data_IF_750344884906
#
_entry.id   IF_750344884906
#
_cell.length_a   1.000
_cell.length_b   1.000
_cell.length_c   1.000
_cell.angle_alpha   90.00
_cell.angle_beta   90.00
_cell.angle_gamma   90.00
#
_symmetry.space_group_name_H-M   'P 1'
#
loop_
_entity.id
_entity.type
_entity.pdbx_description
1 polymer ?
#
# COMPACT_ATOMS: atom_id res chain seq x y z
N UNK A 1 -9.10 3.87 32.66
CA UNK A 1 -8.54 5.36 32.70
C UNK A 1 -7.33 5.45 32.91
N UNK A 2 -6.62 6.20 32.52
CA UNK A 2 -5.12 6.68 32.50
C UNK A 2 -4.34 5.93 31.42
N UNK A 3 -3.85 6.27 30.59
CA UNK A 3 -2.74 7.15 29.99
C UNK A 3 -1.30 6.94 30.26
N UNK A 4 -0.04 6.63 29.77
CA UNK A 4 1.38 7.14 30.21
C UNK A 4 2.15 6.64 28.97
N UNK A 5 2.08 7.95 28.29
CA UNK A 5 3.93 7.72 27.27
C UNK A 5 4.75 8.48 28.40
N UNK A 6 5.91 7.95 28.42
CA UNK A 6 7.02 8.80 28.88
C UNK A 6 8.09 8.60 27.92
N UNK A 7 8.64 9.66 26.83
CA UNK A 7 9.63 9.23 26.25
C UNK A 7 11.09 8.86 26.67
N UNK A 8 11.69 8.37 25.90
CA UNK A 8 13.06 8.27 25.86
C UNK A 8 14.27 8.82 24.93
N UNK A 9 15.55 9.68 25.08
CA UNK A 9 15.90 10.56 24.00
C UNK A 9 17.07 9.85 23.54
N UNK A 10 17.34 10.03 21.88
CA UNK A 10 19.15 9.97 21.26
C UNK A 10 19.33 8.69 21.20
N UNK A 11 19.34 7.47 21.03
CA UNK A 11 19.86 5.89 20.00
C UNK A 11 18.87 5.61 18.81
N UNK A 12 20.14 5.61 18.15
CA UNK A 12 19.75 4.75 16.76
C UNK A 12 19.30 3.38 16.72
N UNK A 13 17.67 3.33 16.99
CA UNK A 13 16.95 2.44 16.92
C UNK A 13 15.87 2.80 15.86
N UNK A 14 15.74 2.37 14.31
CA UNK A 14 14.97 2.53 14.01
C UNK A 14 13.64 2.27 14.44
N UNK A 15 12.34 3.21 14.31
CA UNK A 15 11.25 2.60 15.28
C UNK A 15 10.66 1.62 15.06
N UNK A 16 10.45 0.60 16.27
CA UNK A 16 9.70 -0.63 16.22
C UNK A 16 9.04 -0.84 15.15
N UNK A 17 9.14 -0.93 14.02
CA UNK A 17 8.32 -1.32 13.00
C UNK A 17 6.98 -2.10 13.36
N UNK A 18 5.62 -1.89 13.50
CA UNK A 18 4.72 -2.53 13.96
C UNK A 18 4.51 -3.56 13.62
N UNK A 19 4.96 -4.72 14.14
CA UNK A 19 4.60 -5.83 13.79
C UNK A 19 3.40 -6.24 13.76
N UNK A 20 2.87 -6.52 12.65
CA UNK A 20 1.41 -6.92 12.57
C UNK A 20 1.31 -8.08 12.54
N UNK A 21 0.34 -8.70 13.63
CA UNK A 21 0.43 -10.14 13.76
C UNK A 21 -0.89 -10.33 12.59
N UNK A 22 -1.19 -12.10 12.17
CA UNK A 22 -2.00 -12.12 11.04
C UNK A 22 -3.24 -11.52 11.35
N UNK A 23 -3.81 -11.72 12.35
CA UNK A 23 -5.11 -11.08 13.06
C UNK A 23 -5.04 -9.83 12.55
N UNK A 24 -4.10 -8.93 12.93
CA UNK A 24 -4.22 -7.44 12.16
C UNK A 24 -3.96 -7.02 10.72
N UNK A 25 -3.10 -7.77 10.57
CA UNK A 25 -2.70 -7.87 9.35
C UNK A 25 -4.08 -7.73 8.04
N UNK A 26 -4.73 -9.17 8.46
CA UNK A 26 -5.69 -9.41 7.87
C UNK A 26 -6.84 -8.06 8.11
N UNK A 27 -7.26 -8.06 9.26
CA UNK A 27 -8.61 -6.68 9.66
C UNK A 27 -7.92 -5.75 8.82
N UNK A 28 -6.94 -5.14 9.07
CA UNK A 28 -6.26 -3.74 8.54
C UNK A 28 -6.45 -3.74 6.68
N UNK A 29 -6.17 -5.13 5.93
CA UNK A 29 -6.18 -5.65 4.68
C UNK A 29 -8.29 -5.27 4.56
N UNK A 30 -8.75 -5.97 5.04
CA UNK A 30 -9.93 -5.48 5.07
C UNK A 30 -10.44 -4.47 5.46
N UNK A 31 -10.22 -3.29 5.83
CA UNK A 31 -10.69 -2.23 6.40
C UNK A 31 -10.28 -1.16 5.12
N UNK A 32 -9.25 -1.57 4.88
CA UNK A 32 -8.39 -0.81 3.48
C UNK A 32 -9.33 -1.11 2.15
N UNK A 33 -10.00 -2.45 2.15
CA UNK A 33 -10.30 -2.85 0.85
C UNK A 33 -12.08 -2.33 1.01
N UNK A 34 -12.73 -1.96 2.61
CA UNK A 34 -13.86 -1.17 2.76
C UNK A 34 -13.66 -0.12 2.53
N UNK A 35 -13.06 1.04 2.92
CA UNK A 35 -12.22 2.25 2.13
C UNK A 35 -12.10 2.20 1.05
N UNK A 36 -12.01 1.46 0.21
CA UNK A 36 -11.38 1.39 -1.20
C UNK A 36 -12.67 1.47 -2.22
N UNK A 37 -13.72 0.31 -1.49
CA UNK A 37 -14.78 0.12 -2.12
C UNK A 37 -16.16 1.48 -1.95
N UNK A 38 -15.74 2.25 -0.79
CA UNK A 38 -16.41 3.36 -0.12
C UNK A 38 -16.56 4.54 -1.16
N UNK A 39 -14.89 4.36 -1.15
CA UNK A 39 -14.52 5.51 -2.02
C UNK A 39 -14.28 5.05 -3.83
N UNK A 40 -14.57 4.00 -3.86
CA UNK A 40 -14.28 3.73 -5.27
C UNK A 40 -14.53 4.77 -6.23
N UNK A 41 -15.22 5.56 -6.32
CA UNK A 41 -15.27 6.73 -7.05
C UNK A 41 -13.89 7.67 -7.25
N UNK A 42 -13.74 7.64 -5.80
CA UNK A 42 -12.65 8.78 -6.18
C UNK A 42 -11.47 7.94 -6.88
N UNK A 43 -11.57 6.84 -6.24
CA UNK A 43 -10.17 5.86 -7.15
C UNK A 43 -10.63 5.94 -8.59
N UNK A 44 -11.89 6.18 -9.01
CA UNK A 44 -11.66 5.86 -10.45
C UNK A 44 -11.40 6.84 -11.31
N UNK A 45 -11.83 7.85 -10.14
CA UNK A 45 -11.53 9.04 -10.94
C UNK A 45 -9.97 9.52 -11.19
N UNK A 46 -9.29 9.21 -9.57
CA UNK A 46 -7.69 8.50 -9.86
C UNK A 46 -7.21 8.12 -10.81
N UNK A 47 -7.76 7.07 -11.36
CA UNK A 47 -7.50 6.00 -12.37
C UNK A 47 -7.59 6.38 -13.46
N UNK A 48 -8.54 7.33 -13.81
CA UNK A 48 -8.99 8.07 -15.29
C UNK A 48 -8.22 9.88 -15.48
N UNK A 49 -7.95 9.96 -14.44
CA UNK A 49 -6.94 11.14 -14.46
C UNK A 49 -5.80 10.73 -14.91
N UNK A 50 -5.33 9.52 -14.27
CA UNK A 50 -4.10 9.11 -14.79
C UNK A 50 -3.82 8.04 -16.15
N UNK A 51 -4.66 7.69 -16.75
CA UNK A 51 -4.72 7.39 -18.18
C UNK A 51 -3.55 8.90 -19.04
N UNK A 52 -3.00 8.27 -19.96
CA UNK A 52 -2.33 8.16 -21.05
C UNK A 52 -3.18 8.64 -22.19
N UNK A 53 -2.74 9.59 -23.01
CA UNK A 53 -3.58 9.64 -24.56
C UNK A 53 -3.50 8.30 -25.15
N UNK A 54 -2.66 7.24 -24.66
CA UNK A 54 -2.58 6.03 -25.46
C UNK A 54 -3.96 4.78 -24.62
N UNK A 55 -4.92 5.29 -23.71
CA UNK A 55 -5.74 5.12 -23.50
C UNK A 55 -5.45 3.91 -22.36
N UNK A 56 -3.72 4.06 -21.76
CA UNK A 56 -2.95 3.26 -20.39
C UNK A 56 -2.47 3.88 -19.53
N UNK A 57 -2.79 3.54 -18.42
CA UNK A 57 -2.46 4.24 -17.75
C UNK A 57 -1.14 5.28 -17.22
N UNK A 58 -0.61 6.02 -17.08
CA UNK A 58 0.67 6.53 -17.10
C UNK A 58 1.18 6.76 -15.07
N UNK A 59 2.18 5.93 -15.66
CA UNK A 59 2.96 5.54 -13.69
C UNK A 59 3.54 6.93 -13.56
N UNK A 60 3.13 8.01 -13.97
CA UNK A 60 4.15 8.94 -13.71
C UNK A 60 2.53 10.06 -12.29
N UNK A 61 1.65 9.77 -13.51
CA UNK A 61 0.51 10.05 -13.39
C UNK A 61 -0.15 9.51 -12.41
N UNK A 62 -0.48 8.34 -12.24
CA UNK A 62 -0.76 7.17 -11.09
C UNK A 62 -0.15 7.48 -9.87
N UNK A 63 1.51 7.89 -9.82
CA UNK A 63 2.01 8.54 -8.47
C UNK A 63 2.07 9.72 -8.15
N UNK A 64 1.68 10.63 -8.96
CA UNK A 64 1.16 12.09 -8.61
C UNK A 64 0.00 12.04 -8.67
N UNK A 65 -0.91 11.20 -8.73
CA UNK A 65 -2.37 11.71 -8.45
C UNK A 65 -3.13 10.37 -7.64
N UNK A 66 -3.19 8.94 -8.21
CA UNK A 66 -3.44 7.87 -7.22
C UNK A 66 -2.69 7.63 -6.18
N UNK A 67 -1.43 7.80 -6.09
CA UNK A 67 -0.80 7.59 -4.81
C UNK A 67 -1.33 8.30 -3.34
N UNK A 68 -0.97 9.39 -3.62
CA UNK A 68 -2.08 10.80 -2.68
C UNK A 68 -3.22 10.28 -2.22
N UNK A 69 -4.36 9.96 -3.16
CA UNK A 69 -5.56 9.46 -2.98
C UNK A 69 -5.64 8.01 -2.04
N UNK A 70 -4.54 6.95 -2.21
CA UNK A 70 -4.20 5.86 -2.34
C UNK A 70 -3.96 5.97 -0.77
N UNK A 71 -2.79 6.90 -0.39
CA UNK A 71 -2.27 7.10 0.93
C UNK A 71 -3.49 7.82 2.01
N UNK A 72 -4.27 8.93 1.28
CA UNK A 72 -5.34 9.39 2.12
C UNK A 72 -6.40 8.71 2.18
N UNK A 73 -6.60 7.53 2.01
CA UNK A 73 -7.50 6.89 2.43
C UNK A 73 -6.74 5.33 3.37
N UNK A 74 -5.94 5.22 3.12
CA UNK A 74 -5.04 4.71 3.94
C UNK A 74 -4.62 4.94 5.57
N UNK A 75 -4.32 6.16 5.35
CA UNK A 75 -3.63 6.75 6.34
C UNK A 75 -4.11 6.76 7.44
N UNK A 76 -5.31 6.64 8.05
CA UNK A 76 -6.24 6.27 9.03
C UNK A 76 -6.15 5.20 9.62
N UNK A 77 -6.34 3.92 8.50
CA UNK A 77 -5.75 2.95 8.96
C UNK A 77 -4.56 2.29 9.16
N UNK A 78 -3.28 2.96 8.57
CA UNK A 78 -1.91 2.91 8.53
C UNK A 78 -1.66 3.88 10.46
N UNK A 79 -2.15 4.54 10.72
CA UNK A 79 -2.07 5.27 11.76
C UNK A 79 -2.56 4.32 13.08
N UNK A 80 -4.29 3.76 12.98
CA UNK A 80 -4.37 2.82 13.64
C UNK A 80 -3.83 1.50 14.00
N UNK A 81 -2.96 1.40 12.80
CA UNK A 81 -2.12 -0.13 13.81
C UNK A 81 -0.73 0.46 13.96
N UNK A 82 -0.34 1.50 13.77
CA UNK A 82 0.72 2.19 14.21
C UNK A 82 1.45 2.38 13.17
N UNK A 83 1.77 2.28 12.21
CA UNK A 83 2.16 2.84 10.97
C UNK A 83 2.82 4.15 10.77
N UNK A 84 3.29 4.81 9.60
CA UNK A 84 2.69 6.29 9.58
C UNK A 84 1.92 6.28 8.17
N UNK A 85 1.59 7.58 8.29
CA UNK A 85 0.48 7.84 7.48
C UNK A 85 1.48 8.78 6.34
N UNK A 86 2.31 7.89 6.11
CA UNK A 86 3.02 8.64 4.79
C UNK A 86 3.40 7.39 3.97
N UNK A 87 4.04 7.87 2.34
CA UNK A 87 4.47 7.02 1.87
C UNK A 87 5.31 5.36 2.43
N UNK A 88 6.22 5.93 3.12
CA UNK A 88 6.86 5.27 3.71
C UNK A 88 6.38 4.26 4.46
N UNK A 89 5.51 4.40 5.74
CA UNK A 89 4.24 4.12 5.97
C UNK A 89 3.23 2.60 5.62
N UNK A 90 2.96 3.35 3.94
CA UNK A 90 1.81 2.37 3.23
C UNK A 90 2.90 1.02 2.58
N UNK A 91 4.34 1.83 2.51
CA UNK A 91 5.39 0.29 2.36
C UNK A 91 5.65 -0.79 3.03
N UNK A 92 6.04 0.02 4.19
CA UNK A 92 6.23 -1.12 5.77
C UNK A 92 4.83 -1.78 5.69
N UNK A 93 3.56 -1.29 5.45
CA UNK A 93 2.49 -1.91 5.83
C UNK A 93 2.70 -3.12 4.38
N UNK A 94 2.55 -2.56 3.50
CA UNK A 94 3.12 -3.71 2.80
C UNK A 94 3.44 -4.71 2.88
N UNK A 95 5.17 -4.51 3.23
CA UNK A 95 6.00 -5.40 3.55
C UNK A 95 5.31 -6.19 4.80
N UNK A 96 4.73 -5.60 5.65
CA UNK A 96 4.61 -6.40 6.73
C UNK A 96 3.18 -7.63 6.37
N UNK A 97 2.08 -7.07 5.36
CA UNK A 97 1.63 -8.04 5.04
C UNK A 97 1.87 -9.02 4.25
N UNK A 98 3.17 -8.96 3.30
CA UNK A 98 4.02 -9.68 2.57
C UNK A 98 4.46 -10.81 3.39
N UNK A 99 4.92 -10.15 4.55
CA UNK A 99 5.39 -11.39 5.58
C UNK A 99 4.63 -12.28 5.86
N UNK A 100 3.06 -12.28 5.72
CA UNK A 100 2.16 -13.20 6.12
C UNK A 100 1.81 -13.87 4.56
N UNK A 101 2.15 -13.38 3.75
CA UNK A 101 1.87 -14.28 2.50
C UNK A 101 1.40 -15.87 2.36
N UNK A 102 2.57 -16.37 3.24
CA UNK A 102 1.79 -17.75 3.94
C UNK A 102 0.15 -17.87 4.23
N UNK A 103 -0.31 -17.15 3.88
CA UNK A 103 -2.00 -17.14 4.52
C UNK A 103 -3.07 -16.55 3.10
N UNK A 104 -3.28 -17.49 2.60
CA UNK A 104 -3.87 -17.28 1.25
C UNK A 104 -5.10 -16.11 1.18
N UNK A 105 -5.70 -15.82 2.31
CA UNK A 105 -6.65 -15.14 2.74
C UNK A 105 -5.80 -13.73 2.47
N UNK A 106 -4.90 -13.64 3.30
CA UNK A 106 -4.06 -11.93 3.61
C UNK A 106 -3.52 -11.91 2.04
N UNK A 107 -2.61 -13.05 1.46
CA UNK A 107 -2.12 -12.70 -0.03
C UNK A 107 -3.40 -12.15 -0.81
N UNK A 108 -4.41 -12.42 -0.53
CA UNK A 108 -5.69 -12.56 -2.05
C UNK A 108 -6.06 -11.09 -1.18
N UNK A 109 -5.88 -10.66 -0.18
CA UNK A 109 -6.43 -9.17 0.59
C UNK A 109 -5.23 -8.45 0.06
N UNK A 110 -4.55 -8.79 0.30
CA UNK A 110 -2.96 -7.90 0.20
C UNK A 110 -2.90 -7.43 -1.67
N UNK A 111 -3.39 -8.37 -2.29
CA UNK A 111 -3.42 -8.37 -4.05
C UNK A 111 -4.63 -7.57 -4.28
N UNK A 112 -5.89 -7.24 -4.18
CA UNK A 112 -7.06 -6.83 -4.02
C UNK A 112 -6.52 -5.48 -3.50
N UNK A 113 -6.25 -4.65 -2.66
CA UNK A 113 -5.98 -3.94 -1.95
C UNK A 113 -4.31 -3.27 -2.77
N UNK A 114 -3.62 -3.86 -3.23
CA UNK A 114 -2.47 -3.30 -4.38
C UNK A 114 -3.42 -2.99 -5.59
N UNK A 115 -4.66 -3.58 -6.48
CA UNK A 115 -5.13 -3.16 -7.86
C UNK A 115 -5.91 -2.17 -7.03
N UNK A 116 -6.76 -2.13 -6.15
CA UNK A 116 -7.11 -1.20 -5.70
C UNK A 116 -6.50 0.17 -5.92
N UNK A 117 -5.11 0.43 -5.12
CA UNK A 117 -4.65 1.81 -5.22
C UNK A 117 -3.69 1.95 -6.45
N UNK A 118 -3.45 0.90 -7.16
CA UNK A 118 -2.46 1.17 -8.32
C UNK A 118 -3.00 -0.23 -9.18
N UNK A 119 -3.48 0.39 -10.92
CA UNK A 119 -3.91 -0.22 -11.76
C UNK A 119 -2.97 -1.15 -12.57
N UNK A 120 -3.46 -2.95 -12.43
CA UNK A 120 -2.68 -3.59 -13.14
C UNK A 120 -1.60 -3.68 -13.76
N UNK A 121 -2.05 -2.58 -14.62
CA UNK A 121 -0.61 -2.37 -15.79
C UNK A 121 0.36 -1.63 -15.08
N UNK A 122 0.12 -0.65 -14.39
CA UNK A 122 1.05 0.18 -13.58
C UNK A 122 1.42 -1.00 -12.20
N UNK A 123 0.84 -2.01 -11.87
CA UNK A 123 1.53 -2.76 -11.02
C UNK A 123 2.22 -3.92 -11.25
N UNK A 124 2.11 -3.85 -12.60
CA UNK A 124 2.68 -5.28 -13.40
C UNK A 124 4.10 -4.13 -13.79
N UNK A 125 3.80 -2.96 -14.14
CA UNK A 125 5.18 -2.16 -14.59
C UNK A 125 5.92 -1.85 -13.59
N UNK A 126 5.63 -1.12 -12.53
CA UNK A 126 6.16 -0.93 -10.77
C UNK A 126 6.77 -2.50 -10.71
N UNK A 127 6.25 -3.38 -10.49
CA UNK A 127 6.92 -4.84 -10.57
C UNK A 127 7.67 -5.08 -11.07
N UNK A 128 8.02 -5.42 -12.39
CA UNK A 128 8.91 -5.03 -13.46
C UNK A 128 10.20 -4.13 -13.01
N UNK A 129 9.78 -3.09 -12.54
CA UNK A 129 10.64 -1.74 -12.53
C UNK A 129 11.24 -1.93 -11.09
N UNK A 130 10.96 -2.30 -9.74
CA UNK A 130 11.25 -2.54 -8.74
C UNK A 130 11.55 -4.06 -8.59
N UNK A 131 11.46 -5.10 -9.40
CA UNK A 131 11.99 -6.46 -9.61
C UNK A 131 13.17 -6.32 -10.99
N UNK A 132 13.55 -4.87 -11.33
CA UNK A 132 14.43 -5.06 -12.62
C UNK A 132 15.87 -5.62 -11.63
N UNK A 133 16.00 -6.02 -10.53
CA UNK A 133 17.15 -6.55 -10.17
C UNK A 133 16.89 -8.06 -9.72
N UNK A 134 16.33 -8.75 -11.08
CA UNK A 134 15.86 -9.75 -10.75
C UNK A 134 15.48 -10.43 -12.31
N UNK A 135 15.71 -10.24 -13.31
CA UNK A 135 14.99 -11.24 -14.52
C UNK A 135 15.00 -10.46 -16.22
N UNK A 136 15.78 -10.66 -16.39
CA UNK A 136 16.12 -10.51 -18.14
C UNK A 136 15.12 -11.04 -18.76
N UNK A 137 14.57 -9.85 -19.63
CA UNK A 137 13.61 -10.28 -20.49
C UNK A 137 13.89 -11.39 -21.09
N UNK A 138 13.18 -12.93 -21.88
CA UNK A 138 13.36 -13.60 -22.70
C UNK A 138 13.21 -12.68 -23.77
N UNK A 139 14.56 -12.75 -25.03
CA UNK A 139 14.23 -11.93 -25.92
C UNK A 139 13.35 -12.91 -26.86
N UNK A 140 12.55 -12.54 -27.77
CA UNK A 140 12.90 -13.49 -29.20
C UNK A 140 13.90 -13.07 -30.09
#
# INVERSE_FOLDING_TARGET
MASAFPAAPGGLAPPPMPTLTKENALSALKEVNEVCNANAQKLETAKAMSMGADGKPDVMKVMMVGMPIALDLAKDILAKYGFPADQGGLLAFFAACKAHDTDDEIKELAKVMRDAFLPPEVAAMLTMMMGGMGGAPPMP
#
